data_IF_316208964009
#
_entry.id   IF_316208964009
#
_cell.length_a   1.000
_cell.length_b   1.000
_cell.length_c   1.000
_cell.angle_alpha   90.00
_cell.angle_beta   90.00
_cell.angle_gamma   90.00
#
_symmetry.space_group_name_H-M   'P 1'
#
loop_
_entity.id
_entity.type
_entity.pdbx_description
1 polymer ?
#
# COMPACT_ATOMS: atom_id res chain seq x y z
N UNK A 1 8.23 -11.99 37.06
CA UNK A 1 8.52 -11.26 35.87
C UNK A 1 8.04 -10.00 35.36
N UNK A 2 8.73 -9.28 34.69
CA UNK A 2 8.30 -8.00 34.13
C UNK A 2 7.79 -8.10 32.65
N UNK A 3 6.92 -7.50 32.21
CA UNK A 3 6.69 -7.72 30.89
C UNK A 3 8.13 -6.96 29.87
N UNK A 4 8.48 -7.85 28.88
CA UNK A 4 9.44 -7.27 28.31
C UNK A 4 8.70 -5.94 27.44
N UNK A 5 9.79 -5.31 26.86
CA UNK A 5 9.30 -3.72 26.14
C UNK A 5 8.43 -4.09 25.37
N UNK A 6 8.76 -5.17 24.28
CA UNK A 6 7.81 -5.45 23.09
C UNK A 6 6.67 -5.72 23.37
N UNK A 7 6.06 -6.14 24.35
CA UNK A 7 5.03 -6.93 25.39
C UNK A 7 4.06 -5.68 25.96
N UNK A 8 4.54 -4.76 26.47
CA UNK A 8 4.36 -3.71 27.00
C UNK A 8 3.20 -3.02 25.50
N UNK A 9 4.03 -2.79 24.61
CA UNK A 9 3.81 -1.98 23.43
C UNK A 9 2.58 -3.03 22.89
N UNK A 10 2.76 -4.54 22.54
CA UNK A 10 2.00 -4.90 22.40
C UNK A 10 0.48 -5.34 23.15
N UNK A 11 0.41 -5.13 24.33
CA UNK A 11 -0.55 -4.95 24.85
C UNK A 11 -1.24 -3.45 24.78
N UNK A 12 -0.36 -2.40 24.66
CA UNK A 12 -0.94 -1.18 24.60
C UNK A 12 -1.62 -1.00 23.05
N UNK A 13 -1.51 -1.75 22.28
CA UNK A 13 -1.44 -1.63 20.61
C UNK A 13 -2.76 -2.60 20.17
N UNK A 14 -2.92 -3.51 21.33
CA UNK A 14 -3.85 -4.62 21.19
C UNK A 14 -3.36 -5.55 20.16
N UNK A 15 -2.15 -5.71 19.79
CA UNK A 15 -1.22 -6.75 18.73
C UNK A 15 -1.65 -8.24 19.49
N UNK A 16 -1.87 -9.02 19.17
CA UNK A 16 -1.43 -10.71 20.18
C UNK A 16 -0.65 -11.16 18.99
N UNK A 17 0.29 -11.95 19.25
CA UNK A 17 1.15 -13.33 18.68
C UNK A 17 -0.11 -13.81 17.68
N UNK A 18 0.77 -14.37 16.60
CA UNK A 18 0.18 -15.38 15.63
C UNK A 18 0.86 -16.97 16.19
N UNK A 19 0.16 -17.76 16.20
CA UNK A 19 0.85 -18.86 16.42
C UNK A 19 1.83 -19.36 15.05
N UNK A 20 1.66 -18.81 13.59
CA UNK A 20 2.39 -18.90 12.64
C UNK A 20 3.43 -18.18 12.33
N UNK A 21 3.75 -17.57 13.41
CA UNK A 21 4.89 -16.16 13.02
C UNK A 21 6.45 -16.54 14.13
N UNK A 22 7.61 -16.55 14.19
CA UNK A 22 8.54 -16.40 14.73
C UNK A 22 8.68 -15.41 15.50
N UNK A 23 9.46 -15.29 16.53
CA UNK A 23 9.69 -14.24 17.50
C UNK A 23 9.91 -12.67 17.36
N UNK A 24 10.99 -12.68 16.02
CA UNK A 24 11.58 -11.55 15.51
C UNK A 24 10.31 -11.26 14.32
N UNK A 25 9.77 -11.71 13.75
CA UNK A 25 8.53 -11.29 12.85
C UNK A 25 7.75 -10.48 14.30
N UNK A 26 7.58 -11.50 15.32
CA UNK A 26 6.45 -10.72 15.88
C UNK A 26 6.82 -9.49 16.24
N UNK A 27 8.29 -9.21 16.96
CA UNK A 27 8.53 -8.36 17.23
C UNK A 27 8.41 -7.02 16.53
N UNK A 28 9.31 -7.34 15.03
CA UNK A 28 9.26 -6.56 13.86
C UNK A 28 7.64 -5.98 13.23
N UNK A 29 6.68 -6.80 13.44
CA UNK A 29 5.61 -6.37 13.97
C UNK A 29 4.71 -5.65 14.70
N UNK A 30 5.20 -5.52 15.83
CA UNK A 30 4.93 -4.87 16.94
C UNK A 30 5.70 -3.45 17.04
N UNK A 31 6.72 -3.23 16.54
CA UNK A 31 7.68 -2.36 16.04
C UNK A 31 7.13 -0.96 14.63
N UNK A 32 6.89 -1.98 13.64
CA UNK A 32 6.34 -1.43 12.64
C UNK A 32 4.87 -0.62 12.92
N UNK A 33 3.97 -1.37 13.60
CA UNK A 33 2.44 -0.38 13.86
C UNK A 33 3.40 0.46 15.03
N UNK A 34 4.06 0.21 15.95
CA UNK A 34 4.16 1.09 16.96
C UNK A 34 4.69 2.31 16.21
N UNK A 35 5.99 2.20 15.37
CA UNK A 35 6.29 3.69 14.61
C UNK A 35 5.40 4.04 13.66
N UNK A 36 4.47 3.50 13.36
CA UNK A 36 2.99 4.33 12.57
C UNK A 36 2.17 5.17 13.61
N UNK A 37 2.30 4.56 14.67
CA UNK A 37 1.38 5.21 15.58
C UNK A 37 2.39 6.68 15.99
N UNK A 38 3.61 6.43 16.54
CA UNK A 38 4.46 7.56 16.99
C UNK A 38 4.35 8.35 15.88
N UNK A 39 4.49 8.07 14.25
CA UNK A 39 4.57 8.86 13.10
C UNK A 39 3.01 9.87 13.38
N UNK A 40 1.83 9.37 13.56
CA UNK A 40 0.69 10.16 13.62
C UNK A 40 0.48 10.88 14.62
N UNK A 41 1.41 10.46 16.19
CA UNK A 41 1.07 11.00 17.60
C UNK A 41 2.27 12.35 17.10
N UNK A 42 3.71 12.21 16.32
CA UNK A 42 4.53 13.06 16.10
C UNK A 42 3.83 14.07 15.63
N UNK A 43 2.47 14.13 14.52
CA UNK A 43 2.17 15.77 13.94
C UNK A 43 1.41 16.30 15.21
N UNK A 44 1.04 16.08 16.06
CA UNK A 44 0.18 16.50 17.18
C UNK A 44 1.05 16.80 18.58
N UNK A 45 2.21 16.85 18.08
CA UNK A 45 3.65 17.89 19.44
C UNK A 45 3.00 19.12 19.23
N UNK A 46 2.36 19.09 20.86
CA UNK A 46 2.29 20.60 21.25
C UNK A 46 4.02 21.55 20.91
N UNK A 47 4.31 22.46 20.94
CA UNK A 47 5.14 23.22 20.67
C UNK A 47 4.67 23.78 22.22
N UNK A 48 5.49 23.34 23.31
CA UNK A 48 5.55 24.05 24.79
C UNK A 48 5.80 25.78 24.43
N UNK A 49 5.07 26.19 24.30
CA UNK A 49 5.12 27.89 23.75
C UNK A 49 5.66 28.57 25.45
N UNK A 50 7.13 28.78 24.73
CA UNK A 50 7.99 29.77 26.05
C UNK A 50 6.66 30.80 26.11
N UNK A 51 6.34 31.31 27.16
CA UNK A 51 5.35 32.29 27.31
C UNK A 51 5.58 33.58 26.40
N UNK A 52 6.61 33.64 25.65
CA UNK A 52 6.99 35.37 25.68
C UNK A 52 7.28 35.55 24.02
N UNK A 53 6.24 35.04 23.34
CA UNK A 53 5.95 35.52 21.63
C UNK A 53 4.89 34.92 21.47
N UNK A 54 3.53 35.87 21.47
CA UNK A 54 2.16 35.99 20.31
C UNK A 54 2.54 35.43 18.67
N UNK A 55 3.05 33.99 18.70
CA UNK A 55 3.27 33.19 17.76
C UNK A 55 1.51 33.23 17.27
N UNK A 56 1.25 33.13 16.13
CA UNK A 56 -0.23 33.04 15.53
C UNK A 56 -0.46 31.74 15.15
N UNK A 57 -0.87 31.02 16.38
CA UNK A 57 -1.63 29.92 17.19
C UNK A 57 -2.49 28.82 16.01
N UNK A 58 -2.70 29.54 14.96
CA UNK A 58 -3.18 29.23 13.31
C UNK A 58 -2.37 27.38 12.65
N UNK A 59 -0.97 28.15 12.88
CA UNK A 59 -0.11 27.18 12.02
C UNK A 59 1.20 26.33 12.12
N UNK A 60 0.93 25.92 13.51
CA UNK A 60 2.40 24.98 13.71
C UNK A 60 2.00 23.31 13.15
N UNK A 61 2.26 23.53 12.11
CA UNK A 61 2.38 22.30 11.37
C UNK A 61 3.59 21.59 11.39
N UNK A 62 3.90 20.51 11.59
CA UNK A 62 5.39 19.65 11.93
C UNK A 62 5.98 19.33 10.20
N UNK A 63 6.81 19.70 10.02
CA UNK A 63 7.67 19.14 8.79
C UNK A 63 7.65 17.63 8.71
N UNK A 64 7.77 17.07 7.64
CA UNK A 64 8.08 15.87 7.44
C UNK A 64 9.32 15.54 7.70
N UNK A 65 10.34 16.22 7.67
CA UNK A 65 11.87 15.97 8.04
C UNK A 65 11.82 15.80 9.94
N UNK A 66 11.19 16.63 10.91
CA UNK A 66 10.95 16.82 12.00
C UNK A 66 10.01 15.10 12.36
N UNK A 67 9.21 14.84 11.89
CA UNK A 67 8.43 13.67 12.54
C UNK A 67 9.10 12.41 12.13
N UNK A 68 9.79 12.28 10.83
CA UNK A 68 11.10 11.27 10.46
C UNK A 68 11.85 10.78 11.03
N UNK A 69 12.93 12.28 11.34
CA UNK A 69 13.64 12.27 12.43
C UNK A 69 13.46 11.74 13.70
N UNK A 70 12.31 12.41 14.31
CA UNK A 70 11.67 11.67 16.13
C UNK A 70 11.51 10.66 15.82
N UNK A 71 11.01 9.88 14.57
CA UNK A 71 10.73 8.45 14.62
C UNK A 71 11.82 7.64 14.66
N UNK A 72 12.79 8.31 13.67
CA UNK A 72 13.89 7.28 13.45
C UNK A 72 14.77 7.21 14.86
N UNK A 73 15.25 8.08 15.41
CA UNK A 73 15.82 8.01 17.00
C UNK A 73 14.83 6.79 18.23
N UNK A 74 13.62 7.02 17.85
CA UNK A 74 12.72 5.66 18.43
C UNK A 74 12.38 4.71 18.22
N UNK A 75 12.86 4.18 16.61
CA UNK A 75 13.05 3.03 15.81
C UNK A 75 14.89 2.45 16.38
N UNK A 76 15.52 3.05 16.35
CA UNK A 76 16.83 3.03 16.82
C UNK A 76 17.34 2.42 17.70
N UNK A 77 16.54 3.12 19.02
CA UNK A 77 16.42 2.57 20.55
C UNK A 77 15.80 1.07 20.58
N UNK A 78 14.68 0.91 19.70
CA UNK A 78 14.51 -0.33 19.73
C UNK A 78 14.94 -1.63 19.11
N UNK A 79 15.78 -0.96 17.88
CA UNK A 79 16.69 -2.23 17.50
C UNK A 79 18.22 -2.13 18.12
N UNK A 80 18.38 -1.64 18.82
CA UNK A 80 19.73 -1.34 19.69
C UNK A 80 19.35 -2.49 21.33
N UNK A 81 17.79 -2.84 21.32
CA UNK A 81 17.44 -3.57 21.84
C UNK A 81 17.40 -5.33 21.48
N UNK A 82 16.68 -4.90 20.57
CA UNK A 82 16.23 -6.09 19.22
C UNK A 82 16.85 -6.10 18.17
N UNK A 83 18.04 -6.52 18.51
CA UNK A 83 19.25 -6.47 17.19
C UNK A 83 19.26 -7.18 15.81
N UNK A 84 18.72 -8.78 16.23
CA UNK A 84 18.41 -9.27 15.04
C UNK A 84 16.88 -9.05 14.15
N UNK A 85 15.93 -8.07 14.53
CA UNK A 85 15.17 -7.34 14.14
C UNK A 85 15.45 -6.17 13.50
N UNK A 86 16.87 -5.74 13.23
CA UNK A 86 17.42 -4.92 12.38
C UNK A 86 17.39 -5.63 11.03
N UNK A 87 17.53 -6.08 10.44
CA UNK A 87 17.62 -6.61 9.15
C UNK A 87 15.78 -6.60 8.58
N UNK A 88 14.63 -7.13 9.50
CA UNK A 88 13.88 -6.61 8.68
C UNK A 88 13.57 -5.06 8.05
N UNK A 89 14.02 -3.92 9.04
CA UNK A 89 13.82 -2.97 8.45
C UNK A 89 14.94 -2.40 7.53
N UNK A 90 16.38 -2.71 7.90
CA UNK A 90 16.98 -2.78 7.32
C UNK A 90 17.80 -3.76 6.52
N UNK A 91 16.74 -4.43 5.09
CA UNK A 91 17.12 -5.24 4.58
C UNK A 91 18.28 -5.40 3.77
N UNK A 92 19.51 -5.92 3.69
CA UNK A 92 21.13 -5.96 3.15
C UNK A 92 20.86 -6.13 1.89
N UNK A 93 19.99 -6.31 0.65
CA UNK A 93 20.09 -5.90 0.06
C UNK A 93 19.64 -4.51 -0.85
N UNK A 94 19.17 -3.69 -0.11
CA UNK A 94 18.46 -2.38 -0.04
C UNK A 94 19.53 -1.53 0.37
N UNK A 95 20.40 -0.64 -0.17
CA UNK A 95 21.24 -0.10 0.59
C UNK A 95 20.39 1.94 0.60
N UNK A 96 20.15 2.48 1.54
CA UNK A 96 20.04 3.67 2.09
C UNK A 96 18.37 3.65 2.00
N UNK A 97 18.04 2.94 3.08
CA UNK A 97 16.37 2.85 3.04
C UNK A 97 16.12 3.56 4.63
N UNK A 98 15.28 4.27 4.56
CA UNK A 98 15.09 5.17 5.81
C UNK A 98 13.46 4.39 6.31
N UNK A 99 13.47 3.79 7.08
CA UNK A 99 12.12 3.14 7.01
C UNK A 99 11.01 4.14 7.79
N UNK A 100 11.65 4.73 8.11
CA UNK A 100 10.36 5.67 9.19
C UNK A 100 9.76 6.89 8.18
N UNK A 101 10.71 7.00 7.29
CA UNK A 101 9.94 7.83 5.71
C UNK A 101 9.36 6.38 5.05
N UNK A 102 9.47 5.38 4.42
CA UNK A 102 9.00 4.54 3.97
C UNK A 102 7.66 4.56 5.10
N UNK A 103 7.22 4.03 6.39
CA UNK A 103 6.15 4.34 6.81
C UNK A 103 5.12 5.52 6.85
N UNK A 104 6.08 6.65 7.06
CA UNK A 104 5.00 7.81 6.83
C UNK A 104 5.14 7.67 5.30
N UNK A 105 5.41 7.87 4.08
CA UNK A 105 5.22 7.65 2.65
C UNK A 105 3.65 6.58 2.83
N UNK A 106 3.94 5.52 3.40
CA UNK A 106 2.42 4.84 3.50
C UNK A 106 1.49 5.42 4.32
N UNK A 107 1.22 5.90 5.51
CA UNK A 107 0.57 6.94 6.15
C UNK A 107 0.16 8.34 5.01
N UNK A 108 0.37 8.66 4.66
CA UNK A 108 0.22 9.66 3.48
C UNK A 108 -0.54 8.68 2.55
N UNK A 109 0.24 7.92 1.90
CA UNK A 109 -0.57 7.90 0.34
C UNK A 109 -1.70 7.12 0.86
N UNK A 110 -1.99 6.23 2.21
CA UNK A 110 -3.30 5.34 2.69
C UNK A 110 -4.14 6.83 2.90
N UNK A 111 -3.69 8.02 3.53
CA UNK A 111 -4.31 9.39 3.40
C UNK A 111 -4.76 9.00 4.88
N UNK A 112 -4.11 8.41 5.46
CA UNK A 112 -4.01 8.72 7.03
C UNK A 112 -3.20 9.78 8.30
N UNK A 113 -2.49 10.00 6.65
CA UNK A 113 -1.93 11.70 6.85
C UNK A 113 -1.94 12.41 5.93
N UNK A 114 -1.62 13.27 5.94
CA UNK A 114 -2.29 14.72 4.75
C UNK A 114 -0.91 15.69 4.52
N UNK A 115 -0.67 15.88 3.57
CA UNK A 115 1.03 16.52 3.35
C UNK A 115 0.07 18.49 3.36
N UNK A 116 0.59 18.99 4.03
CA UNK A 116 0.69 20.39 3.36
C UNK A 116 1.59 21.52 2.57
N UNK A 117 1.16 22.91 2.80
CA UNK A 117 2.29 23.39 2.32
C UNK A 117 3.95 23.36 2.90
N UNK A 118 4.82 23.89 1.99
CA UNK A 118 5.98 23.65 3.02
C UNK A 118 6.72 22.62 3.19
N UNK A 119 6.17 21.58 2.84
CA UNK A 119 6.63 20.04 3.04
C UNK A 119 6.60 19.80 4.63
N UNK A 120 5.34 19.97 5.32
CA UNK A 120 4.16 19.84 6.46
C UNK A 120 3.46 19.00 6.35
N UNK A 121 3.39 18.36 7.37
CA UNK A 121 1.91 17.08 7.40
C UNK A 121 1.00 17.36 8.61
N UNK A 122 0.00 16.66 8.21
CA UNK A 122 -0.99 16.43 9.49
C UNK A 122 -2.06 15.66 9.20
N UNK A 123 -2.81 15.50 10.34
CA UNK A 123 -4.07 14.58 10.38
C UNK A 123 -5.26 14.84 9.57
N UNK A 124 -5.97 13.96 9.02
CA UNK A 124 -7.25 14.50 8.36
C UNK A 124 -8.14 14.68 9.39
N UNK A 125 -9.59 14.94 9.27
CA UNK A 125 -10.48 14.63 10.36
C UNK A 125 -11.18 13.11 10.23
N UNK A 126 -11.59 13.08 11.56
CA UNK A 126 -12.07 11.68 11.68
C UNK A 126 -12.73 10.95 10.26
N UNK A 127 -12.58 10.10 9.74
CA UNK A 127 -13.04 8.93 8.38
C UNK A 127 -12.97 7.79 9.35
N UNK A 128 -14.31 7.08 9.15
CA UNK A 128 -14.66 5.06 10.06
C UNK A 128 -14.69 4.58 8.31
N UNK A 129 -13.73 3.71 8.20
CA UNK A 129 -14.39 2.28 6.83
C UNK A 129 -14.97 1.41 7.98
N UNK A 130 -16.17 0.61 7.44
CA UNK A 130 -17.02 -0.71 7.40
C UNK A 130 -16.24 -1.71 7.69
N UNK A 131 -15.52 -2.23 8.22
CA UNK A 131 -14.71 -3.79 8.13
C UNK A 131 -15.46 -4.59 7.86
N UNK A 132 -16.26 -4.72 9.30
CA UNK A 132 -17.14 -6.04 9.88
C UNK A 132 -18.39 -5.28 10.73
N UNK A 133 -19.16 -6.36 11.28
CA UNK A 133 -20.64 -5.76 11.36
C UNK A 133 -20.25 -4.58 12.78
N UNK A 134 -19.24 -4.58 13.79
CA UNK A 134 -18.91 -3.55 14.78
C UNK A 134 -17.24 -3.75 14.77
N UNK A 135 -16.89 -2.97 13.35
CA UNK A 135 -15.34 -3.26 13.34
C UNK A 135 -14.84 -2.33 12.06
N UNK A 136 -14.32 -1.06 13.06
CA UNK A 136 -14.59 0.33 11.74
C UNK A 136 -12.88 1.01 12.18
N UNK A 137 -12.09 0.64 10.27
CA UNK A 137 -10.72 1.69 10.64
C UNK A 137 -10.91 2.98 10.59
N UNK A 138 -10.49 3.60 11.56
CA UNK A 138 -10.17 4.85 11.75
C UNK A 138 -9.49 5.75 11.02
N UNK A 139 -9.66 6.64 10.07
CA UNK A 139 -8.36 7.69 9.82
C UNK A 139 -8.22 9.08 10.53
N UNK A 140 -7.71 9.60 11.04
CA UNK A 140 -8.02 11.15 11.85
C UNK A 140 -7.34 11.02 13.08
N UNK A 141 -7.66 11.89 13.80
CA UNK A 141 -7.37 12.13 15.19
C UNK A 141 -7.88 11.67 16.41
N UNK A 142 -8.53 10.28 16.46
CA UNK A 142 -9.28 9.80 17.53
C UNK A 142 -8.42 8.87 17.73
N UNK A 143 -7.41 8.45 16.93
CA UNK A 143 -6.53 7.44 17.31
C UNK A 143 -6.20 7.16 19.19
N UNK A 144 -6.12 6.41 19.75
CA UNK A 144 -4.99 5.82 20.88
C UNK A 144 -5.98 6.14 22.22
N UNK A 145 -7.30 6.06 21.93
CA UNK A 145 -8.02 6.04 23.38
C UNK A 145 -8.39 4.62 23.47
N UNK A 146 -9.94 4.49 22.40
CA UNK A 146 -10.63 2.88 22.69
C UNK A 146 -9.92 2.26 20.81
N UNK A 147 -9.28 1.04 20.75
CA UNK A 147 -9.40 0.51 19.52
C UNK A 147 -8.03 -0.69 19.72
N UNK A 148 -7.69 -1.42 18.51
CA UNK A 148 -6.59 -2.06 17.92
C UNK A 148 -6.25 -1.72 16.83
N UNK A 149 -4.62 -2.10 16.54
CA UNK A 149 -3.91 -2.32 15.50
C UNK A 149 -4.17 -3.37 14.63
N UNK A 150 -4.15 -3.36 13.35
CA UNK A 150 -3.88 -3.76 12.38
C UNK A 150 -2.79 -3.23 11.56
N UNK A 151 -2.02 -3.81 11.20
CA UNK A 151 -0.57 -2.91 9.98
C UNK A 151 -0.58 -1.75 10.66
N UNK A 152 -0.65 -0.87 9.86
CA UNK A 152 -0.90 0.65 10.15
C UNK A 152 -1.74 1.46 10.59
N UNK A 153 -3.67 -0.09 10.34
CA UNK A 153 -4.91 1.08 10.89
C UNK A 153 -4.99 0.92 12.24
N UNK A 154 -6.17 1.94 12.58
CA UNK A 154 -6.53 1.86 14.00
C UNK A 154 -7.71 1.59 13.76
N UNK A 155 -8.63 0.38 14.71
CA UNK A 155 -9.89 0.30 14.70
C UNK A 155 -10.41 0.33 15.79
N UNK A 156 -11.93 0.71 15.75
CA UNK A 156 -12.97 1.03 16.82
C UNK A 156 -13.84 0.38 16.70
N UNK A 157 -14.39 -0.30 17.63
CA UNK A 157 -16.14 -1.04 17.69
C UNK A 157 -16.91 -0.49 17.80
N UNK A 158 -16.77 1.18 18.16
CA UNK A 158 -17.82 2.14 18.15
C UNK A 158 -17.54 3.37 17.42
N UNK A 159 -18.74 4.04 16.88
CA UNK A 159 -18.80 5.05 16.11
C UNK A 159 -19.72 6.11 17.07
N UNK A 160 -19.72 7.41 16.64
CA UNK A 160 -21.38 7.92 16.16
C UNK A 160 -21.02 7.97 14.50
N UNK A 161 -22.66 7.76 14.25
CA UNK A 161 -23.09 7.03 12.91
C UNK A 161 -22.52 8.42 11.72
N UNK A 162 -22.40 9.11 11.67
CA UNK A 162 -21.99 10.22 11.03
C UNK A 162 -20.07 9.55 10.71
N UNK A 163 -19.79 9.97 9.26
CA UNK A 163 -18.76 9.72 8.21
C UNK A 163 -18.13 8.62 8.10
N UNK A 164 -19.21 7.32 8.26
CA UNK A 164 -19.33 6.19 7.63
C UNK A 164 -18.56 6.00 5.86
N UNK A 165 -17.60 5.54 5.55
CA UNK A 165 -17.59 5.69 4.18
C UNK A 165 -17.31 4.05 3.60
N UNK A 166 -17.41 3.72 2.32
CA UNK A 166 -17.32 2.43 1.89
C UNK A 166 -16.00 2.36 1.41
N UNK A 167 -15.09 1.21 1.42
CA UNK A 167 -14.28 0.80 1.11
C UNK A 167 -13.09 1.11 -0.41
N UNK A 168 -14.09 1.84 -1.25
CA UNK A 168 -14.08 2.31 -2.42
C UNK A 168 -14.30 3.47 -3.06
N UNK A 169 -14.84 4.42 -1.33
CA UNK A 169 -14.44 5.69 -1.38
C UNK A 169 -13.34 6.14 -0.66
N UNK A 170 -13.22 5.53 0.53
CA UNK A 170 -12.20 5.77 1.63
C UNK A 170 -10.60 5.34 1.14
N UNK A 171 -10.46 4.52 0.21
CA UNK A 171 -9.29 4.03 -0.90
C UNK A 171 -9.75 4.33 -2.17
N UNK A 172 -10.31 5.43 -2.88
CA UNK A 172 -10.53 5.35 -4.05
C UNK A 172 -10.61 3.90 -4.89
N UNK A 173 -10.83 2.97 -4.83
CA UNK A 173 -11.03 1.82 -4.82
C UNK A 173 -11.51 1.94 -6.12
N UNK A 174 -11.12 1.43 -7.39
CA UNK A 174 -12.40 1.42 -8.62
C UNK A 174 -13.65 0.06 -8.33
N UNK A 175 -14.85 0.56 -8.63
CA UNK A 175 -15.69 -0.20 -8.52
C UNK A 175 -15.97 -1.24 -9.24
N UNK A 176 -15.21 -1.14 -11.00
CA UNK A 176 -15.19 -1.81 -11.78
C UNK A 176 -13.73 -2.89 -12.06
N UNK A 177 -13.79 -4.04 -11.95
CA UNK A 177 -12.49 -4.98 -12.39
C UNK A 177 -11.81 -4.55 -13.44
N UNK A 178 -10.24 -4.89 -12.57
CA UNK A 178 -9.30 -5.05 -13.99
C UNK A 178 -9.25 -5.02 -15.57
N UNK A 179 -9.99 -6.32 -15.74
CA UNK A 179 -10.68 -6.62 -17.07
C UNK A 179 -11.63 -5.33 -17.63
N UNK A 180 -12.26 -5.08 -17.05
CA UNK A 180 -13.04 -4.03 -17.32
C UNK A 180 -12.69 -2.68 -17.73
N UNK A 181 -11.80 -2.54 -16.55
CA UNK A 181 -10.99 -1.04 -16.75
C UNK A 181 -9.97 -0.85 -17.67
N UNK A 182 -9.95 -2.21 -18.43
CA UNK A 182 -9.05 -1.94 -19.58
C UNK A 182 -10.11 -1.89 -20.94
N UNK A 183 -10.96 -2.57 -20.95
CA UNK A 183 -12.02 -2.69 -22.18
C UNK A 183 -12.70 -1.34 -22.41
N UNK A 184 -13.06 -0.76 -20.87
CA UNK A 184 -13.50 0.69 -21.08
C UNK A 184 -12.85 1.85 -21.35
N UNK A 185 -11.41 1.93 -20.55
CA UNK A 185 -10.47 2.94 -21.31
C UNK A 185 -10.17 2.66 -22.89
N UNK A 186 -9.86 1.69 -23.11
CA UNK A 186 -9.62 1.35 -24.20
C UNK A 186 -10.68 1.82 -25.34
N UNK A 187 -11.76 1.55 -24.90
CA UNK A 187 -13.34 2.17 -25.43
C UNK A 187 -13.42 3.81 -25.75
N UNK A 188 -13.24 4.90 -24.59
CA UNK A 188 -13.01 5.94 -24.38
C UNK A 188 -12.23 6.73 -24.98
N UNK A 189 -10.85 5.91 -24.83
CA UNK A 189 -10.03 6.78 -25.81
C UNK A 189 -9.52 6.35 -26.56
N UNK A 190 -10.20 5.68 -27.40
CA UNK A 190 -10.50 4.90 -28.69
C UNK A 190 -9.72 5.79 -29.73
N UNK A 191 -10.18 7.27 -29.81
CA UNK A 191 -10.12 8.10 -30.92
C UNK A 191 -8.73 9.10 -30.35
N UNK A 192 -8.16 8.66 -29.42
CA UNK A 192 -6.57 9.69 -29.21
C UNK A 192 -5.61 8.83 -29.34
N UNK A 193 -5.53 7.33 -29.59
CA UNK A 193 -4.65 7.19 -30.18
C UNK A 193 -3.79 7.92 -30.93
N UNK A 194 -3.01 7.67 -31.12
CA UNK A 194 -1.61 8.35 -32.09
C UNK A 194 -0.66 7.54 -32.33
N UNK A 195 -0.08 7.66 -33.93
CA UNK A 195 0.90 6.96 -35.11
C UNK A 195 1.86 7.13 -34.17
N UNK A 196 2.66 6.20 -33.75
CA UNK A 196 4.31 6.22 -33.29
C UNK A 196 4.84 6.13 -34.53
N UNK A 197 5.26 7.06 -35.03
CA UNK A 197 6.38 6.84 -36.57
C UNK A 197 7.69 6.69 -35.94
N UNK A 198 8.51 6.96 -34.81
CA UNK A 198 9.24 6.70 -33.85
C UNK A 198 9.90 6.16 -32.38
N UNK A 199 9.86 4.97 -32.84
CA UNK A 199 9.96 3.82 -31.49
C UNK A 199 11.36 4.10 -30.77
N UNK A 200 11.23 4.71 -29.41
CA UNK A 200 12.13 4.77 -28.78
C UNK A 200 13.42 3.46 -28.62
N UNK A 201 14.25 3.63 -28.67
CA UNK A 201 15.52 2.28 -28.53
C UNK A 201 14.97 1.50 -26.96
N UNK A 202 14.59 2.36 -26.04
CA UNK A 202 14.29 1.69 -24.20
C UNK A 202 13.07 1.41 -24.38
N UNK A 203 12.26 1.47 -25.91
CA UNK A 203 10.49 0.64 -25.54
C UNK A 203 10.53 -1.03 -25.07
N UNK A 204 10.00 -1.15 -24.24
CA UNK A 204 9.72 -2.23 -24.11
C UNK A 204 7.80 -2.57 -23.92
N UNK A 205 7.32 -3.57 -23.88
CA UNK A 205 6.01 -3.90 -24.31
C UNK A 205 5.69 -5.42 -23.14
N UNK A 206 4.57 -4.97 -22.58
CA UNK A 206 4.50 -6.09 -21.59
C UNK A 206 3.71 -7.30 -22.42
N UNK A 207 4.16 -8.76 -21.92
CA UNK A 207 3.58 -9.68 -22.12
C UNK A 207 2.60 -10.37 -21.25
N UNK A 208 1.20 -10.05 -21.72
CA UNK A 208 -0.09 -10.47 -20.69
C UNK A 208 0.48 -12.14 -20.78
N UNK A 209 0.80 -13.34 -21.74
CA UNK A 209 1.00 -14.42 -21.94
C UNK A 209 2.17 -15.18 -20.75
N UNK A 210 3.23 -14.21 -20.84
CA UNK A 210 4.36 -14.24 -19.28
C UNK A 210 3.49 -14.97 -18.25
N UNK A 211 4.37 -15.68 -17.98
CA UNK A 211 3.92 -16.31 -16.27
C UNK A 211 4.90 -16.00 -15.24
N UNK A 212 5.59 -15.25 -15.36
CA UNK A 212 6.98 -14.40 -15.05
C UNK A 212 6.14 -13.43 -13.98
N UNK A 213 6.76 -12.73 -12.97
CA UNK A 213 5.69 -11.79 -12.41
C UNK A 213 6.03 -10.52 -12.89
N UNK A 214 4.89 -9.45 -13.03
CA UNK A 214 5.48 -8.19 -13.98
C UNK A 214 6.14 -7.44 -14.32
N UNK A 215 6.99 -7.63 -13.01
CA UNK A 215 8.55 -6.75 -13.44
C UNK A 215 9.77 -7.61 -14.07
N UNK A 216 9.32 -8.90 -14.67
CA UNK A 216 10.15 -9.63 -15.85
C UNK A 216 9.23 -10.23 -16.90
N UNK A 217 8.15 -9.66 -17.24
CA UNK A 217 7.34 -9.57 -18.09
C UNK A 217 7.45 -8.91 -19.36
N UNK A 218 8.40 -8.08 -19.67
CA UNK A 218 8.64 -6.76 -20.62
C UNK A 218 9.81 -7.42 -21.65
N UNK A 219 8.96 -7.40 -23.25
CA UNK A 219 9.68 -8.13 -23.99
C UNK A 219 10.01 -6.36 -25.01
N UNK A 220 11.65 -6.63 -25.92
CA UNK A 220 11.67 -5.30 -26.98
C UNK A 220 10.68 -5.40 -27.98
N UNK A 221 10.14 -6.40 -28.55
CA UNK A 221 9.20 -6.71 -29.44
C UNK A 221 8.08 -6.45 -29.34
N UNK A 222 7.23 -6.24 -30.08
CA UNK A 222 5.59 -6.68 -29.61
C UNK A 222 4.94 -7.85 -30.50
N UNK A 223 5.43 -9.15 -30.01
CA UNK A 223 5.15 -10.30 -30.64
C UNK A 223 3.46 -10.78 -31.06
N UNK A 224 2.87 -10.29 -30.23
CA UNK A 224 1.38 -10.25 -30.81
C UNK A 224 0.79 -8.54 -30.82
N UNK A 225 0.91 -8.50 -32.44
CA UNK A 225 0.63 -7.27 -32.93
C UNK A 225 -0.96 -6.51 -32.53
N UNK A 226 -1.60 -7.48 -33.34
CA UNK A 226 -3.35 -7.74 -32.85
C UNK A 226 -3.97 -7.51 -31.88
N UNK A 227 -3.11 -7.57 -30.78
CA UNK A 227 -3.68 -7.54 -29.28
C UNK A 227 -2.79 -5.94 -28.37
N UNK A 228 -3.62 -5.52 -27.62
CA UNK A 228 -3.28 -4.24 -26.82
C UNK A 228 -2.97 -4.68 -25.83
N UNK A 229 -1.75 -3.96 -25.75
CA UNK A 229 -0.73 -4.12 -24.74
C UNK A 229 -0.59 -3.18 -24.01
N UNK A 230 0.68 -2.81 -22.52
CA UNK A 230 0.87 -1.26 -22.23
C UNK A 230 2.61 -1.82 -22.49
N UNK A 231 2.67 -0.73 -23.43
CA UNK A 231 4.64 -0.11 -23.15
C UNK A 231 5.10 0.40 -22.15
N UNK A 232 6.23 0.75 -21.88
CA UNK A 232 6.95 1.57 -21.23
C UNK A 232 8.24 2.34 -21.92
N UNK A 233 8.73 3.38 -21.61
CA UNK A 233 9.90 3.77 -21.95
C UNK A 233 11.06 3.65 -20.76
N UNK A 234 10.34 4.22 -19.99
CA UNK A 234 11.29 4.77 -18.32
C UNK A 234 9.91 4.39 -17.39
N UNK A 235 10.43 4.60 -16.30
CA UNK A 235 9.52 4.86 -14.94
C UNK A 235 8.53 5.63 -14.95
N UNK A 236 8.85 6.57 -15.71
CA UNK A 236 7.46 7.26 -15.94
C UNK A 236 6.91 7.60 -16.91
N UNK A 237 7.34 6.95 -18.15
CA UNK A 237 6.43 6.84 -19.54
C UNK A 237 5.82 5.57 -19.62
N UNK A 238 4.55 5.33 -19.81
CA UNK A 238 4.14 4.46 -20.04
C UNK A 238 2.32 4.72 -20.67
N UNK A 239 2.25 3.39 -21.35
CA UNK A 239 0.78 3.93 -22.13
C UNK A 239 0.71 2.32 -22.94
N UNK A 240 -0.90 2.58 -23.28
CA UNK A 240 -1.49 1.60 -24.32
C UNK A 240 -0.72 1.40 -25.67
N UNK A 241 -0.57 0.43 -25.97
CA UNK A 241 -0.14 0.21 -27.66
C UNK A 241 -0.88 -0.72 -28.33
N UNK A 242 -0.70 -0.61 -29.69
CA UNK A 242 -1.54 -1.58 -30.62
C UNK A 242 -0.61 -1.78 -31.93
N UNK A 243 -0.81 -2.44 -32.83
CA UNK A 243 -0.73 -2.37 -33.89
C UNK A 243 -1.75 -2.79 -34.92
N UNK A 244 -1.63 -1.76 -36.11
CA UNK A 244 -3.41 -1.73 -36.78
C UNK A 244 -2.59 -1.27 -38.27
N UNK A 245 -3.14 -2.13 -39.13
CA UNK A 245 -2.51 -2.47 -40.42
C UNK A 245 -0.35 -2.10 -40.98
N UNK A 246 -0.06 -2.67 -39.76
CA UNK A 246 1.36 -2.80 -40.06
C UNK A 246 1.56 -1.05 -39.12
N UNK A 247 1.15 -0.49 -38.60
CA UNK A 247 1.56 0.36 -37.59
C UNK A 247 1.00 0.42 -36.55
N UNK A 248 2.49 0.99 -35.61
CA UNK A 248 1.87 1.00 -34.05
C UNK A 248 1.32 2.39 -33.66
N UNK A 249 -0.16 2.20 -33.12
CA UNK A 249 -0.68 2.95 -32.22
C UNK A 249 -0.44 3.16 -30.83
N UNK A 250 -0.22 4.28 -30.18
CA UNK A 250 0.32 4.17 -28.85
C UNK A 250 -0.71 5.15 -28.33
N UNK A 251 -0.72 5.48 -26.89
CA UNK A 251 -2.01 6.33 -26.02
C UNK A 251 -1.28 6.27 -24.69
N UNK A 252 -0.59 7.49 -24.22
CA UNK A 252 0.29 7.57 -22.89
C UNK A 252 -0.75 7.82 -21.99
N UNK A 253 -0.59 6.80 -20.64
CA UNK A 253 -1.31 7.16 -19.43
C UNK A 253 -1.24 8.88 -19.38
N UNK A 254 -1.95 9.09 -18.22
CA UNK A 254 -2.04 10.27 -17.88
C UNK A 254 -1.00 10.44 -15.85
N UNK A 255 0.05 10.94 -15.79
CA UNK A 255 0.52 11.25 -15.00
C UNK A 255 -0.20 10.46 -13.80
N UNK A 256 -1.06 10.41 -12.88
CA UNK A 256 -1.82 10.19 -12.25
C UNK A 256 -1.87 8.80 -11.76
N UNK A 257 -2.38 8.19 -13.07
CA UNK A 257 -1.90 6.25 -13.42
C UNK A 257 -0.70 6.27 -13.35
N UNK A 258 0.55 6.50 -13.86
CA UNK A 258 1.87 6.54 -13.54
C UNK A 258 2.30 6.37 -12.17
N UNK A 259 1.83 7.59 -11.48
CA UNK A 259 2.62 8.01 -10.03
C UNK A 259 2.01 7.28 -8.47
N UNK A 260 0.36 6.92 -9.40
CA UNK A 260 0.00 5.94 -8.00
C UNK A 260 0.20 4.32 -8.73
N UNK A 261 0.87 4.34 -9.72
CA UNK A 261 1.06 2.92 -9.88
C UNK A 261 -0.44 2.15 -10.61
N UNK A 262 -1.20 2.97 -10.82
CA UNK A 262 -2.70 2.17 -11.33
C UNK A 262 -2.37 1.43 -12.83
N UNK A 263 -0.93 1.61 -13.49
CA UNK A 263 -0.14 1.04 -14.44
C UNK A 263 -0.60 -0.74 -14.43
N UNK A 264 -0.57 -1.17 -13.29
CA UNK A 264 -0.62 -2.46 -12.60
C UNK A 264 -1.76 -2.75 -12.49
N UNK A 265 -2.91 -2.12 -12.52
CA UNK A 265 -4.75 -2.61 -12.97
C UNK A 265 -5.28 -3.41 -14.57
N UNK A 266 -4.20 -1.80 -15.41
CA UNK A 266 -4.73 -2.47 -16.74
C UNK A 266 -3.17 -3.99 -17.04
N UNK A 267 -2.10 -4.00 -15.97
CA UNK A 267 -1.33 -5.38 -16.51
C UNK A 267 -2.39 -6.33 -15.91
N UNK A 268 -3.31 -6.87 -14.93
CA UNK A 268 -3.93 -7.58 -14.29
C UNK A 268 -5.23 -7.55 -15.33
N UNK A 269 -5.47 -6.69 -15.66
CA UNK A 269 -6.89 -7.23 -16.79
C UNK A 269 -6.65 -7.86 -17.87
N UNK A 270 -5.10 -7.05 -18.96
CA UNK A 270 -4.79 -8.14 -20.00
C UNK A 270 -4.07 -9.11 -19.62
N UNK A 271 -3.98 -9.23 -18.60
CA UNK A 271 -3.74 -10.87 -18.20
C UNK A 271 -4.62 -11.41 -18.21
N UNK A 272 -5.66 -11.47 -18.00
CA UNK A 272 -7.16 -11.68 -17.38
C UNK A 272 -7.49 -12.31 -19.05
N UNK A 273 -7.27 -10.92 -19.65
CA UNK A 273 -8.17 -11.08 -20.63
C UNK A 273 -7.59 -12.08 -22.09
N UNK A 274 -6.04 -11.97 -21.96
CA UNK A 274 -4.99 -13.18 -22.16
C UNK A 274 -5.41 -14.53 -21.51
N UNK A 275 -6.23 -15.26 -20.75
CA UNK A 275 -6.61 -16.20 -20.49
C UNK A 275 -5.11 -16.97 -19.54
N UNK A 276 -4.31 -15.90 -19.08
CA UNK A 276 -3.69 -16.11 -18.15
C UNK A 276 -3.33 -15.01 -16.63
N UNK A 277 -4.85 -15.61 -15.85
CA UNK A 277 -4.87 -14.58 -15.02
C UNK A 277 -3.60 -14.66 -13.89
N UNK A 278 -3.29 -13.39 -13.29
CA UNK A 278 -2.49 -13.57 -12.14
C UNK A 278 -2.86 -14.62 -10.80
N UNK A 279 -1.90 -15.11 -9.65
CA UNK A 279 -2.30 -16.09 -8.78
C UNK A 279 -1.99 -15.29 -7.25
N UNK A 280 -2.70 -15.54 -6.42
CA UNK A 280 -2.56 -15.07 -4.64
C UNK A 280 -2.63 -16.69 -4.32
N UNK A 281 -1.68 -16.86 -3.32
CA UNK A 281 -2.42 -17.84 -2.23
C UNK A 281 -2.75 -17.32 -0.86
N UNK A 282 -3.42 -17.57 -0.38
CA UNK A 282 -4.25 -17.53 0.85
C UNK A 282 -3.86 -19.20 1.67
N UNK A 283 -2.86 -18.79 2.52
CA UNK A 283 -2.95 -19.77 3.99
C UNK A 283 -4.10 -19.66 5.42
N UNK A 284 -5.01 -20.35 5.63
CA UNK A 284 -5.21 -19.83 6.43
C UNK A 284 -5.21 -20.83 7.55
N UNK A 285 -4.75 -20.37 8.67
CA UNK A 285 -4.66 -20.60 10.42
C UNK A 285 -5.19 -20.00 11.11
N UNK A 286 -6.02 -20.93 12.66
CA UNK A 286 -6.53 -20.56 13.62
C UNK A 286 -6.48 -18.92 14.03
N UNK A 287 -5.67 -18.23 13.75
CA UNK A 287 -5.24 -16.74 14.13
C UNK A 287 -4.59 -15.98 13.36
N UNK A 288 -4.11 -16.18 12.38
CA UNK A 288 -3.92 -15.54 11.46
C UNK A 288 -4.33 -16.09 9.75
N UNK A 289 -4.11 -14.74 9.00
CA UNK A 289 -4.02 -15.42 7.31
C UNK A 289 -3.21 -15.27 6.88
N UNK A 290 -2.09 -15.79 6.05
CA UNK A 290 -0.77 -15.49 5.05
C UNK A 290 -1.07 -15.31 4.12
N UNK A 291 -1.16 -14.53 2.78
CA UNK A 291 -1.38 -13.88 2.03
C UNK A 291 -0.01 -14.10 1.17
N UNK A 292 0.10 -14.55 0.08
CA UNK A 292 1.03 -14.40 -1.22
C UNK A 292 0.65 -14.33 -2.57
N UNK A 293 1.20 -12.90 -2.63
CA UNK A 293 0.90 -12.79 -4.22
C UNK A 293 1.97 -12.53 -5.55
N UNK A 294 1.74 -13.08 -6.39
CA UNK A 294 2.72 -13.51 -7.09
C UNK A 294 3.10 -12.29 -7.94
N UNK A 295 2.61 -10.77 -7.99
CA UNK A 295 3.25 -9.57 -8.27
C UNK A 295 2.40 -8.76 -7.83
N UNK A 296 3.10 -7.63 -7.23
CA UNK A 296 2.54 -6.80 -6.37
C UNK A 296 1.21 -5.74 -7.06
N UNK A 297 0.60 -5.52 -6.22
CA UNK A 297 -0.80 -4.81 -6.22
C UNK A 297 -0.83 -3.66 -7.04
N UNK A 298 -1.81 -2.64 -7.44
CA UNK A 298 -1.71 -1.25 -8.22
C UNK A 298 -1.84 -0.22 -6.15
N UNK A 299 -1.58 1.11 -6.35
CA UNK A 299 -1.16 1.15 -5.68
C UNK A 299 -2.35 1.79 -4.36
N UNK A 300 -3.63 1.52 -5.16
CA UNK A 300 -4.77 1.67 -4.29
C UNK A 300 -4.42 0.25 -3.21
N UNK A 301 -4.89 -0.71 -4.00
CA UNK A 301 -4.91 -1.86 -2.77
C UNK A 301 -3.74 -2.14 -1.95
N UNK A 302 -2.66 -1.77 -2.33
CA UNK A 302 -1.30 -1.96 -1.86
C UNK A 302 -1.70 -1.00 -0.75
N UNK A 303 -2.04 0.26 -0.61
CA UNK A 303 -1.73 1.17 0.47
C UNK A 303 -3.23 0.64 1.47
N UNK A 304 -4.10 -0.15 1.15
CA UNK A 304 -5.20 -0.59 1.90
C UNK A 304 -4.52 -1.90 2.67
N UNK A 305 -3.61 -2.57 1.73
CA UNK A 305 -3.18 -4.15 2.51
C UNK A 305 -2.17 -3.19 3.80
N UNK A 306 -1.66 -2.36 3.22
CA UNK A 306 -0.77 -1.64 4.47
C UNK A 306 -1.78 -0.97 5.77
N UNK A 307 -2.55 -0.87 5.38
CA UNK A 307 -3.73 -0.83 6.67
C UNK A 307 -4.03 -1.71 7.29
N UNK A 308 -4.64 -2.95 6.68
CA UNK A 308 -5.30 -4.21 7.04
C UNK A 308 -4.10 -5.14 7.74
N UNK A 309 -2.87 -5.58 7.47
CA UNK A 309 -2.17 -6.24 7.10
C UNK A 309 -0.56 -5.80 7.45
N UNK A 310 -0.16 -6.66 7.61
CA UNK A 310 1.63 -6.69 8.14
C UNK A 310 2.78 -6.94 7.07
N UNK A 311 3.41 -6.28 6.31
CA UNK A 311 4.57 -6.67 5.50
C UNK A 311 5.07 -8.24 6.17
N UNK A 312 5.06 -9.98 5.84
CA UNK A 312 5.74 -10.48 6.46
C UNK A 312 7.27 -10.79 6.46
N UNK A 313 8.02 -10.81 5.19
CA UNK A 313 9.68 -10.83 5.09
C UNK A 313 10.37 -9.53 5.54
N UNK A 314 10.18 -8.26 5.66
CA UNK A 314 10.62 -7.24 5.74
C UNK A 314 9.73 -5.80 5.79
N UNK A 315 9.96 -4.45 5.72
CA UNK A 315 9.41 -3.50 5.72
C UNK A 315 8.82 -3.16 4.49
N UNK A 316 9.92 -3.25 3.30
CA UNK A 316 9.58 -3.20 1.82
C UNK A 316 9.15 -4.45 1.46
N UNK A 317 8.50 -5.60 1.75
CA UNK A 317 7.71 -7.09 1.24
C UNK A 317 6.34 -6.16 0.97
N UNK A 318 6.17 -6.53 -0.56
CA UNK A 318 4.75 -5.56 -0.84
C UNK A 318 4.14 -7.03 -1.93
N UNK A 319 4.70 -8.14 -1.62
CA UNK A 319 3.92 -9.68 -2.23
C UNK A 319 3.77 -10.92 -0.72
N UNK A 320 4.31 -10.79 0.19
CA UNK A 320 3.74 -11.78 1.29
C UNK A 320 3.73 -10.48 2.16
N UNK A 321 1.71 -10.72 3.18
CA UNK A 321 1.54 -10.36 4.11
C UNK A 321 0.62 -11.09 5.04
N UNK A 322 0.97 -10.98 6.17
CA UNK A 322 -0.16 -11.63 7.76
C UNK A 322 -1.03 -10.41 8.31
N UNK A 323 -2.04 -11.33 8.25
CA UNK A 323 -3.30 -10.48 9.12
C UNK A 323 -4.04 -11.66 9.92
N UNK A 324 -5.15 -10.79 11.05
CA UNK A 324 -6.16 -11.52 11.10
C UNK A 324 -7.22 -12.31 10.28
N UNK A 325 -7.69 -13.27 10.50
CA UNK A 325 -8.80 -14.28 9.72
C UNK A 325 -10.28 -13.07 9.80
N UNK A 326 -10.40 -12.00 10.12
CA UNK A 326 -11.43 -10.86 10.32
C UNK A 326 -11.38 -9.96 8.87
N UNK A 327 -10.19 -10.27 8.51
CA UNK A 327 -9.98 -9.29 6.72
C UNK A 327 -10.11 -10.44 5.89
N UNK A 328 -10.47 -11.92 6.17
CA UNK A 328 -10.38 -12.29 4.56
C UNK A 328 -11.49 -11.94 3.47
N UNK A 329 -12.17 -11.31 4.04
CA UNK A 329 -13.73 -11.48 3.10
C UNK A 329 -13.31 -9.84 2.42
N UNK A 330 -12.45 -9.26 3.18
CA UNK A 330 -11.79 -7.59 2.36
C UNK A 330 -10.70 -8.03 1.37
N UNK A 331 -9.45 -9.22 1.84
CA UNK A 331 -8.70 -8.86 0.96
C UNK A 331 -9.48 -10.33 -0.40
N UNK A 332 -9.95 -11.27 -0.01
CA UNK A 332 -10.83 -11.78 -1.08
C UNK A 332 -11.57 -10.95 -2.55
N UNK A 333 -12.10 -10.10 -1.57
CA UNK A 333 -12.93 -9.12 -2.88
C UNK A 333 -12.36 -7.78 -3.60
N UNK A 334 -10.90 -7.81 -2.79
CA UNK A 334 -9.55 -6.89 -3.46
C UNK A 334 -9.57 -7.72 -4.71
N UNK A 335 -8.85 -9.00 -4.37
CA UNK A 335 -8.05 -9.68 -5.27
C UNK A 335 -8.95 -10.25 -6.36
N UNK A 336 -10.21 -10.56 -6.18
CA UNK A 336 -11.01 -10.39 -6.79
C UNK A 336 -11.56 -9.47 -8.23
N UNK A 337 -11.42 -8.27 -7.21
CA UNK A 337 -11.79 -6.64 -7.96
C UNK A 337 -10.55 -6.83 -9.32
N UNK A 338 -9.57 -7.58 -9.25
CA UNK A 338 -7.86 -7.37 -9.85
C UNK A 338 -8.54 -8.53 -10.69
N UNK A 339 -8.91 -9.54 -10.80
CA UNK A 339 -9.38 -10.78 -11.46
C UNK A 339 -8.06 -11.79 -11.21
N UNK A 340 -7.50 -11.47 -9.74
CA UNK A 340 -6.28 -12.42 -9.41
C UNK A 340 -7.21 -13.73 -9.08
N UNK A 341 -7.07 -14.83 -9.48
CA UNK A 341 -6.74 -15.93 -9.29
C UNK A 341 -6.66 -16.30 -7.54
N UNK A 342 -7.69 -16.72 -6.84
CA UNK A 342 -7.44 -17.03 -5.44
C UNK A 342 -7.38 -18.35 -5.13
N UNK A 343 -6.11 -18.98 -4.41
CA UNK A 343 -6.06 -20.50 -4.15
C UNK A 343 -5.73 -20.39 -2.88
N UNK A 344 -6.76 -21.03 -2.18
CA UNK A 344 -6.79 -21.33 -0.46
C UNK A 344 -6.33 -22.93 0.06
N UNK A 345 -5.05 -22.25 1.00
CA UNK A 345 -5.03 -23.66 1.48
C UNK A 345 -5.03 -23.84 3.04
N UNK A 346 -6.15 -24.71 3.61
CA UNK A 346 -6.16 -25.05 4.85
C UNK A 346 -5.01 -25.22 5.83
#
# INVERSE_FOLDING_TARGET
MGLEPHEVIAQGLGISRFFCEDENAYIARILYSAISEWTKTAVLDKTLEVESESLDTSYTQYTKHHVTRKCNIILSTYLDLYPNVRTWFYPEDKQGIQPTKVIQERLEHSGSLVSGPDNTIQLPPDKYMKIANDLYLLRGTSFGTEGKIHGMGWYVNKISESDVYSLEELFLIPQIDAKDTVLEYSRIAERAYTPNTTISDARRYFDPFSRRIFSESWEESLHHPWELTVYRNNRDDYGFVKQEDGMIYTLAFPDHIIKIQEVRRFMYGLRYLSHNPERATISIYNDAIKIKLHSTLPGREEMLFHMIAWPARNILDRTEFITSPIFLPIVTKILKNLNIQVMQNG
#
